data_IF_228925261083
#
_entry.id   IF_228925261083
#
_cell.length_a   1.000
_cell.length_b   1.000
_cell.length_c   1.000
_cell.angle_alpha   90.00
_cell.angle_beta   90.00
_cell.angle_gamma   90.00
#
_symmetry.space_group_name_H-M   'P 1'
#
loop_
_entity.id
_entity.type
_entity.pdbx_description
1 polymer ?
#
# COMPACT_ATOMS: atom_id res chain seq x y z
N UNK A 1 -4.10 9.92 -0.05
CA UNK A 1 -4.15 8.60 -0.93
C UNK A 1 -4.98 7.74 0.26
N UNK A 2 -4.58 6.38 -0.54
CA UNK A 2 -5.53 5.01 0.37
C UNK A 2 -5.08 4.11 0.62
N UNK A 3 -4.75 3.73 2.15
CA UNK A 3 -4.09 3.06 3.30
C UNK A 3 -4.58 1.69 2.13
N UNK A 4 -3.75 0.57 1.97
CA UNK A 4 -3.80 -0.82 1.79
C UNK A 4 -2.78 -1.71 2.59
N UNK A 5 -3.50 -2.77 2.65
CA UNK A 5 -2.92 -4.53 3.13
C UNK A 5 -2.34 -4.89 2.41
N UNK A 6 -1.30 -5.69 1.99
CA UNK A 6 -0.91 -7.21 1.27
C UNK A 6 -0.71 -8.46 2.32
N UNK A 7 -1.17 -9.04 1.85
CA UNK A 7 -1.01 -10.55 2.50
C UNK A 7 -1.48 -11.72 2.48
N UNK A 8 -0.76 -12.65 2.31
CA UNK A 8 -0.75 -14.19 1.89
C UNK A 8 -1.82 -14.89 2.71
N UNK A 9 -2.96 -15.48 2.46
CA UNK A 9 -4.00 -16.12 3.15
C UNK A 9 -5.10 -17.03 1.88
N UNK A 10 -5.52 -18.55 2.04
CA UNK A 10 -5.86 -18.92 1.78
C UNK A 10 -5.02 -19.34 0.14
N UNK A 11 -3.57 -19.48 0.12
CA UNK A 11 -2.62 -19.61 -0.80
C UNK A 11 -2.85 -18.72 -2.36
N UNK A 12 -3.64 -17.73 -1.93
CA UNK A 12 -3.39 -16.50 -2.69
C UNK A 12 -3.25 -14.68 -1.76
N UNK A 13 -2.58 -14.01 -3.26
CA UNK A 13 -1.86 -12.53 -2.36
C UNK A 13 -3.55 -11.94 -2.37
N UNK A 14 -3.82 -10.98 -1.03
CA UNK A 14 -5.14 -10.72 -1.08
C UNK A 14 -4.35 -8.92 -0.57
N UNK A 15 -5.49 -7.83 -1.04
CA UNK A 15 -5.29 -6.15 -0.72
C UNK A 15 -6.34 -6.04 -0.17
N UNK A 16 -6.46 -5.63 1.26
CA UNK A 16 -7.09 -5.37 1.82
C UNK A 16 -7.04 -3.54 1.69
N UNK A 17 -7.92 -3.05 2.15
CA UNK A 17 -8.35 -1.50 2.45
C UNK A 17 -8.67 -1.48 4.44
N UNK A 18 -9.17 -0.21 4.92
CA UNK A 18 -9.08 -0.42 5.81
C UNK A 18 -10.86 -0.96 6.05
N UNK A 19 -11.58 -0.51 5.14
CA UNK A 19 -12.99 -0.86 5.14
C UNK A 19 -13.32 -2.21 4.67
N UNK A 20 -12.44 -2.66 3.87
CA UNK A 20 -12.67 -4.59 3.05
C UNK A 20 -11.35 -5.06 3.27
N UNK A 21 -11.88 -6.49 3.27
CA UNK A 21 -10.85 -7.55 3.72
C UNK A 21 -10.15 -8.12 2.32
N UNK A 22 -10.99 -7.77 1.38
CA UNK A 22 -10.02 -7.70 -0.29
C UNK A 22 -10.90 -7.54 -1.46
N UNK A 23 -10.34 -6.39 -2.03
CA UNK A 23 -10.86 -5.30 -3.22
C UNK A 23 -10.98 -6.58 -4.00
N UNK A 24 -10.70 -7.43 -4.06
CA UNK A 24 -11.39 -8.20 -5.28
C UNK A 24 -13.05 -8.76 -5.39
N UNK A 25 -13.28 -8.50 -4.06
CA UNK A 25 -14.35 -9.16 -4.28
C UNK A 25 -15.80 -7.67 -4.46
N UNK A 26 -15.10 -6.79 -4.95
CA UNK A 26 -15.74 -5.54 -4.86
C UNK A 26 -15.96 -4.59 -6.03
N UNK A 27 -17.16 -4.68 -6.99
CA UNK A 27 -16.79 -3.90 -7.72
C UNK A 27 -17.46 -2.56 -7.95
N UNK A 28 -17.31 -1.78 -6.71
CA UNK A 28 -17.62 -0.30 -7.11
C UNK A 28 -16.46 0.56 -7.35
N UNK A 29 -17.40 1.14 -8.51
CA UNK A 29 -16.60 2.35 -9.44
C UNK A 29 -16.31 3.88 -8.30
N UNK A 30 -15.21 4.27 -8.84
CA UNK A 30 -15.19 5.69 -7.95
C UNK A 30 -16.60 6.69 -9.51
N UNK A 31 -16.91 7.89 -8.60
CA UNK A 31 -17.70 8.26 -9.77
C UNK A 31 -17.00 9.55 -10.59
N UNK A 32 -16.00 9.80 -9.82
CA UNK A 32 -15.21 10.88 -10.52
C UNK A 32 -13.88 10.04 -11.69
N UNK A 33 -13.74 8.77 -12.09
CA UNK A 33 -13.01 8.00 -13.06
C UNK A 33 -13.48 6.95 -13.56
N UNK A 34 -14.51 6.37 -12.68
CA UNK A 34 -15.11 4.94 -13.52
C UNK A 34 -14.53 3.72 -13.18
N UNK A 35 -13.44 4.02 -12.44
CA UNK A 35 -12.29 3.05 -11.93
C UNK A 35 -12.77 2.54 -10.46
N UNK A 36 -12.60 1.08 -10.18
CA UNK A 36 -12.65 0.23 -9.27
C UNK A 36 -11.24 0.41 -8.36
N UNK A 37 -11.30 0.18 -7.07
CA UNK A 37 -10.31 0.07 -5.93
C UNK A 37 -9.04 -0.86 -6.78
N UNK A 38 -9.55 -2.04 -7.23
CA UNK A 38 -8.49 -3.17 -7.94
C UNK A 38 -8.06 -2.52 -8.89
N UNK A 39 -8.72 -1.61 -10.08
CA UNK A 39 -7.77 -1.29 -11.10
C UNK A 39 -6.91 -0.28 -10.84
N UNK A 40 -7.25 0.65 -9.73
CA UNK A 40 -5.89 1.83 -9.88
C UNK A 40 -5.29 1.27 -8.98
N UNK A 41 -5.40 -0.17 -7.96
CA UNK A 41 -4.30 -0.59 -7.46
C UNK A 41 -3.60 -1.55 -8.08
N UNK A 42 -3.87 -1.77 -9.30
CA UNK A 42 -3.13 -2.29 -10.20
C UNK A 42 -2.27 -1.70 -11.26
N UNK A 43 -2.61 -0.70 -11.19
CA UNK A 43 -1.72 0.38 -12.09
C UNK A 43 -0.72 1.08 -11.33
N UNK A 44 -0.77 1.40 -10.02
CA UNK A 44 -0.03 1.57 -8.90
C UNK A 44 0.67 0.98 -8.78
N UNK A 45 0.51 -0.57 -8.88
CA UNK A 45 1.23 -1.42 -8.21
C UNK A 45 2.19 -2.00 -9.53
N UNK A 46 1.64 -2.25 -10.64
CA UNK A 46 2.63 -2.17 -11.65
C UNK A 46 3.66 -0.86 -11.70
N UNK A 47 3.13 -0.06 -12.20
CA UNK A 47 4.31 1.42 -11.75
C UNK A 47 5.19 1.47 -11.18
N UNK A 48 4.76 0.79 -9.23
CA UNK A 48 5.79 0.70 -8.31
C UNK A 48 6.96 -0.66 -8.32
N UNK A 49 6.55 -1.23 -9.35
CA UNK A 49 7.27 -2.67 -9.83
C UNK A 49 7.09 -3.62 -8.52
N UNK A 50 6.03 -3.25 -7.78
CA UNK A 50 5.76 -4.03 -7.12
C UNK A 50 5.64 -5.82 -7.38
N UNK A 51 6.80 -6.55 -7.07
CA UNK A 51 7.07 -8.10 -7.22
C UNK A 51 6.60 -8.84 -6.17
N UNK A 52 4.99 -9.67 -6.30
CA UNK A 52 4.60 -10.44 -5.54
C UNK A 52 5.31 -11.72 -4.86
N UNK A 53 6.57 -12.55 -5.82
CA UNK A 53 7.24 -13.06 -5.58
C UNK A 53 8.18 -13.34 -4.75
N UNK A 54 8.56 -12.04 -4.32
CA UNK A 54 9.60 -11.62 -3.52
C UNK A 54 9.31 -11.23 -2.06
N UNK A 55 7.64 -11.32 -1.98
CA UNK A 55 7.19 -10.77 -0.51
C UNK A 55 7.21 -12.42 0.49
N UNK A 56 7.90 -12.21 1.33
CA UNK A 56 7.34 -13.15 2.79
C UNK A 56 6.11 -13.51 2.63
N UNK A 57 5.53 -14.56 2.68
CA UNK A 57 3.93 -14.70 2.89
C UNK A 57 3.94 -14.79 4.28
N UNK A 58 4.23 -14.59 5.62
CA UNK A 58 4.32 -14.69 6.92
C UNK A 58 4.16 -12.99 7.04
N UNK A 59 4.48 -12.30 6.37
CA UNK A 59 4.27 -10.85 6.67
C UNK A 59 3.43 -10.47 5.90
N UNK A 60 2.32 -9.15 6.62
CA UNK A 60 1.60 -8.15 6.62
C UNK A 60 2.58 -6.93 5.94
N UNK A 61 1.81 -6.43 4.58
CA UNK A 61 2.54 -5.12 3.80
C UNK A 61 1.69 -4.02 3.74
N UNK A 62 2.28 -3.20 4.21
CA UNK A 62 1.27 -1.57 3.98
C UNK A 62 1.54 -0.97 3.26
N UNK A 63 0.69 -0.14 3.16
CA UNK A 63 1.48 0.92 1.72
C UNK A 63 0.57 2.02 1.70
N UNK A 64 0.49 3.15 0.93
CA UNK A 64 0.17 4.55 0.82
C UNK A 64 -0.14 4.26 -0.88
N UNK A 65 -1.67 3.91 -1.63
CA UNK A 65 -1.75 4.45 -2.58
C UNK A 65 -1.92 5.80 -3.09
N UNK A 66 -1.66 6.20 -4.31
CA UNK A 66 -1.41 7.67 -4.51
C UNK A 66 -1.73 7.74 -5.99
N UNK A 67 -2.38 8.19 -6.65
CA UNK A 67 -3.51 7.84 -8.11
C UNK A 67 -4.01 9.09 -8.53
N UNK A 68 -3.41 9.88 -9.85
CA UNK A 68 -4.12 10.83 -10.70
C UNK A 68 -5.41 11.05 -10.63
N UNK A 69 -6.34 9.64 -10.94
CA UNK A 69 -7.47 9.48 -10.91
C UNK A 69 -8.25 9.38 -9.73
N UNK A 70 -7.60 9.34 -8.66
CA UNK A 70 -8.48 9.28 -7.34
C UNK A 70 -7.53 10.53 -6.25
N UNK A 71 -7.49 12.06 -6.22
CA UNK A 71 -6.92 12.36 -5.86
C UNK A 71 -8.22 13.39 -4.46
N UNK A 72 -7.42 12.86 -2.97
CA UNK A 72 -8.06 13.38 -1.60
C UNK A 72 -7.74 14.84 -1.91
N UNK A 73 -6.60 15.30 -1.39
CA UNK A 73 -6.21 16.43 -1.03
C UNK A 73 -5.48 17.45 -2.17
N UNK A 74 -3.80 16.02 -2.75
CA UNK A 74 -3.06 16.40 -3.11
C UNK A 74 -3.09 15.78 -4.25
N UNK A 75 -2.88 16.28 -5.87
CA UNK A 75 -2.63 15.78 -7.33
C UNK A 75 -1.29 15.26 -7.25
N UNK A 76 -1.14 14.20 -7.77
CA UNK A 76 -0.32 13.39 -8.20
C UNK A 76 -0.39 13.04 -9.49
N UNK A 77 0.79 12.85 -9.98
CA UNK A 77 1.14 13.13 -11.67
C UNK A 77 0.79 12.00 -12.04
N UNK A 78 1.38 10.81 -11.57
CA UNK A 78 0.93 9.21 -11.96
C UNK A 78 0.97 8.54 -10.71
N UNK A 79 0.43 7.70 -11.11
CA UNK A 79 0.09 6.22 -10.03
C UNK A 79 1.25 6.06 -9.05
N UNK A 80 1.22 5.99 -8.09
CA UNK A 80 2.68 5.46 -6.96
C UNK A 80 1.85 4.50 -5.82
N UNK A 81 2.95 3.33 -4.99
CA UNK A 81 2.57 3.38 -4.21
C UNK A 81 3.72 3.26 -3.35
N UNK A 82 3.26 3.71 -2.20
CA UNK A 82 4.63 4.02 -1.01
C UNK A 82 4.45 2.52 0.02
N UNK A 83 5.68 1.79 0.32
CA UNK A 83 5.66 0.93 1.30
C UNK A 83 5.92 1.67 2.73
N UNK A 84 4.83 1.45 3.34
CA UNK A 84 4.82 2.39 4.92
C UNK A 84 5.02 1.47 5.89
N UNK A 85 5.64 -0.40 5.97
CA UNK A 85 6.29 -1.21 6.98
C UNK A 85 5.42 -2.47 6.65
N UNK A 86 6.15 -3.18 7.22
CA UNK A 86 5.89 -4.31 7.17
C UNK A 86 5.70 -4.85 8.34
N UNK A 87 4.83 -5.63 9.09
CA UNK A 87 4.54 -6.62 10.11
C UNK A 87 4.78 -8.28 10.25
N UNK A 88 5.42 -8.93 10.85
CA UNK A 88 5.59 -10.31 10.64
C UNK A 88 4.33 -10.55 11.88
N UNK A 89 3.31 -11.46 11.43
CA UNK A 89 2.10 -12.06 11.46
C UNK A 89 2.33 -13.01 12.73
N UNK A 90 3.58 -13.51 12.86
CA UNK A 90 3.68 -14.81 14.07
C UNK A 90 4.36 -14.16 14.59
N UNK A 91 5.00 -12.67 14.93
CA UNK A 91 5.45 -12.39 16.07
C UNK A 91 4.84 -11.15 16.46
N UNK A 92 4.06 -10.30 15.11
CA UNK A 92 3.61 -9.23 15.82
C UNK A 92 4.65 -7.54 15.39
N UNK A 93 5.65 -8.14 15.33
CA UNK A 93 6.64 -7.24 15.48
C UNK A 93 6.73 -6.07 13.79
N UNK A 94 7.09 -4.84 14.30
CA UNK A 94 6.99 -4.19 12.79
C UNK A 94 8.78 -4.47 12.42
N UNK A 95 8.37 -4.57 10.79
CA UNK A 95 10.14 -5.03 10.15
C UNK A 95 10.09 -3.71 9.16
N UNK A 96 11.38 -3.04 9.40
CA UNK A 96 11.97 -2.15 8.43
C UNK A 96 13.00 -2.57 7.32
N UNK A 97 12.41 -3.23 6.27
CA UNK A 97 12.66 -3.95 5.18
C UNK A 97 12.46 -3.48 3.76
N UNK A 98 14.02 -3.60 3.08
CA UNK A 98 13.50 -3.28 1.27
C UNK A 98 12.97 -4.37 0.79
N UNK A 99 11.29 -4.29 -0.01
CA UNK A 99 11.09 -4.95 -0.93
C UNK A 99 10.80 -4.78 -2.86
N UNK A 100 11.73 -3.39 -2.39
CA UNK A 100 11.97 -2.90 -4.03
C UNK A 100 10.45 -1.79 -4.43
N UNK A 101 9.57 -1.75 -3.46
CA UNK A 101 8.84 -0.48 -4.13
C UNK A 101 9.10 1.04 -2.67
N UNK A 102 9.24 1.84 -3.20
CA UNK A 102 9.54 3.26 -2.86
C UNK A 102 8.50 3.45 -1.72
N UNK A 103 9.62 3.98 -0.58
CA UNK A 103 9.50 4.89 0.87
C UNK A 103 9.16 5.47 1.02
N UNK A 104 8.09 6.64 1.77
CA UNK A 104 7.66 7.61 2.20
C UNK A 104 9.44 8.12 2.33
N UNK A 105 9.58 9.65 2.18
CA UNK A 105 10.38 10.40 3.01
C UNK A 105 10.59 10.31 4.22
N UNK A 106 11.50 10.04 4.82
CA UNK A 106 11.78 9.63 6.68
C UNK A 106 12.54 11.03 7.17
N UNK A 107 12.58 11.34 7.96
CA UNK A 107 13.32 12.35 8.95
C UNK A 107 13.97 11.63 10.30
N UNK A 108 15.16 11.47 10.69
CA UNK A 108 15.82 11.29 11.49
C UNK A 108 16.03 12.20 12.83
N UNK A 109 15.35 12.38 14.10
CA UNK A 109 15.32 13.18 15.15
C UNK A 109 16.58 12.54 16.51
N UNK A 110 16.60 13.35 16.98
CA UNK A 110 17.52 12.47 17.79
C UNK A 110 16.81 12.64 19.42
N UNK A 111 16.07 13.55 19.49
CA UNK A 111 15.52 13.99 20.97
C UNK A 111 14.15 14.62 20.13
N UNK A 112 12.76 14.65 21.07
CA UNK A 112 11.94 15.45 20.98
C UNK A 112 11.79 16.52 20.22
N UNK A 113 12.97 17.56 21.05
CA UNK A 113 12.43 18.82 20.51
C UNK A 113 12.55 19.37 19.29
N UNK A 114 13.76 18.30 18.62
CA UNK A 114 13.59 18.56 17.36
C UNK A 114 12.67 18.25 16.23
N UNK A 115 11.66 17.47 16.77
CA UNK A 115 10.47 17.11 16.26
C UNK A 115 9.07 17.97 16.25
N UNK A 116 9.62 19.23 16.90
CA UNK A 116 8.39 20.14 17.43
C UNK A 116 8.53 21.84 16.61
#
# INVERSE_FOLDING_TARGET
GTFFKVYYFENEWHVSSNSRIDIKQFREKYARCGKTNKQLWQEAAKEAGLDYSKLDKRFAYFFERVHPDYKIVIQYDKPMLYHLGTRDMLTLDELDIDIGVSKPRSFQFLDLNECL
#
